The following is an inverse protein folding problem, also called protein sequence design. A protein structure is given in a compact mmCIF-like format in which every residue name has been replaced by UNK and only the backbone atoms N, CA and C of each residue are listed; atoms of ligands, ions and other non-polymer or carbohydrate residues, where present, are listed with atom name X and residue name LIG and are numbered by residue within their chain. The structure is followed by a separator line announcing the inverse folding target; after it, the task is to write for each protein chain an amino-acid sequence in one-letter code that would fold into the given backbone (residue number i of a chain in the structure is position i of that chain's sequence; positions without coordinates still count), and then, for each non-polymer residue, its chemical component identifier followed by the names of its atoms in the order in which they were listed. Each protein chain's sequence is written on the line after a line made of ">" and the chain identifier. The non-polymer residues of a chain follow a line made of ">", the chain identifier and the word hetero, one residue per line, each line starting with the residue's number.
data_IF_405105364518
#
_entry.id   IF_405105364518
#
_cell.length_a   1.000
_cell.length_b   1.000
_cell.length_c   1.000
_cell.angle_alpha   90.00
_cell.angle_beta   90.00
_cell.angle_gamma   90.00
#
_symmetry.space_group_name_H-M   'P 1'
#
loop_
_entity.id
_entity.type
_entity.pdbx_description
1 polymer ?
#
# COMPACT_ATOMS: atom_id res chain seq x y z
N UNK A 1 47.57 -15.59 -18.53
CA UNK A 1 46.74 -15.43 -16.91
C UNK A 1 46.03 -14.02 -17.42
N UNK A 2 46.72 -13.03 -17.61
CA UNK A 2 46.23 -11.42 -17.79
C UNK A 2 45.08 -11.84 -18.85
N UNK A 3 44.82 -12.22 -19.87
CA UNK A 3 43.79 -12.31 -20.57
C UNK A 3 42.13 -13.01 -19.99
N UNK A 4 42.33 -13.89 -19.35
CA UNK A 4 41.83 -14.65 -18.34
C UNK A 4 40.89 -13.35 -17.62
N UNK A 5 42.05 -13.26 -16.54
CA UNK A 5 41.70 -11.58 -15.63
C UNK A 5 41.04 -10.55 -16.44
N UNK A 6 41.24 -9.89 -17.77
CA UNK A 6 40.92 -9.15 -18.63
C UNK A 6 39.41 -9.54 -18.42
N UNK A 7 39.01 -11.02 -19.12
CA UNK A 7 37.94 -11.33 -19.65
C UNK A 7 36.53 -11.60 -18.11
N UNK A 8 37.06 -11.82 -17.01
CA UNK A 8 36.19 -11.91 -15.88
C UNK A 8 36.21 -10.67 -15.35
N UNK A 9 36.92 -9.43 -15.40
CA UNK A 9 36.80 -7.80 -15.37
C UNK A 9 35.73 -7.54 -16.22
N UNK A 10 35.51 -7.74 -17.49
CA UNK A 10 34.73 -7.18 -18.63
C UNK A 10 33.50 -8.16 -18.16
N UNK A 11 33.21 -9.07 -17.56
CA UNK A 11 31.96 -9.61 -17.53
C UNK A 11 31.57 -9.09 -16.21
N UNK A 12 31.87 -8.79 -14.71
CA UNK A 12 31.52 -8.28 -13.48
C UNK A 12 31.44 -6.84 -14.06
N UNK A 13 31.42 -6.07 -15.02
CA UNK A 13 31.88 -4.47 -15.51
C UNK A 13 30.70 -4.77 -16.36
N UNK A 14 30.29 -5.71 -17.04
CA UNK A 14 28.57 -6.37 -17.69
C UNK A 14 27.43 -6.44 -16.79
N UNK A 15 27.73 -6.80 -15.86
CA UNK A 15 26.69 -6.80 -14.84
C UNK A 15 26.30 -5.77 -14.50
N UNK A 16 26.61 -4.55 -14.22
CA UNK A 16 26.41 -3.30 -13.78
C UNK A 16 25.24 -2.96 -14.93
N UNK A 17 25.37 -3.37 -15.79
CA UNK A 17 24.46 -1.91 -16.76
C UNK A 17 23.34 -3.65 -17.36
N UNK A 18 22.17 -3.14 -18.24
CA UNK A 18 21.30 -4.15 -18.51
C UNK A 18 21.48 -4.22 -19.83
N UNK A 19 21.78 -5.45 -20.35
CA UNK A 19 21.70 -6.03 -21.97
C UNK A 19 19.96 -6.80 -22.20
N UNK A 20 20.33 -7.33 -23.63
CA UNK A 20 18.92 -7.31 -24.05
C UNK A 20 18.11 -8.70 -23.25
N UNK A 21 18.76 -9.48 -22.38
CA UNK A 21 18.17 -10.66 -21.67
C UNK A 21 17.30 -9.98 -20.68
N UNK A 22 18.15 -8.99 -20.44
CA UNK A 22 17.43 -8.22 -18.60
C UNK A 22 16.03 -7.48 -19.33
N UNK A 23 16.22 -6.91 -20.56
CA UNK A 23 14.84 -6.10 -20.71
C UNK A 23 13.79 -6.62 -21.37
N UNK A 24 14.07 -8.28 -21.67
CA UNK A 24 13.36 -9.16 -22.18
C UNK A 24 12.55 -9.92 -20.78
N UNK A 25 13.53 -10.03 -20.07
CA UNK A 25 13.15 -10.37 -18.73
C UNK A 25 11.99 -9.53 -18.04
N UNK A 26 12.07 -8.19 -18.14
CA UNK A 26 11.37 -7.60 -17.25
C UNK A 26 9.96 -7.09 -18.23
N UNK A 27 10.35 -6.95 -19.65
CA UNK A 27 9.04 -7.45 -20.00
C UNK A 27 7.81 -8.48 -19.86
N UNK A 28 8.82 -9.49 -20.02
CA UNK A 28 8.11 -10.68 -20.00
C UNK A 28 7.47 -11.26 -18.33
N UNK A 29 8.12 -10.84 -17.35
CA UNK A 29 7.72 -10.58 -15.52
C UNK A 29 6.68 -9.76 -15.92
N UNK A 30 6.73 -8.47 -16.51
CA UNK A 30 5.26 -7.32 -16.68
C UNK A 30 4.54 -8.24 -17.27
N UNK A 31 4.23 -8.69 -18.74
CA UNK A 31 3.73 -9.15 -19.37
C UNK A 31 2.26 -10.55 -18.67
N UNK A 32 3.77 -10.99 -17.23
CA UNK A 32 2.85 -12.26 -16.37
C UNK A 32 2.02 -11.00 -15.33
N UNK A 33 2.75 -10.46 -14.71
CA UNK A 33 1.80 -9.56 -13.72
C UNK A 33 0.57 -8.98 -14.40
N UNK A 34 0.88 -8.22 -15.54
CA UNK A 34 -0.64 -7.92 -16.63
C UNK A 34 -1.76 -8.88 -16.68
N UNK A 35 -1.24 -10.15 -17.10
CA UNK A 35 -2.20 -10.88 -17.23
C UNK A 35 -2.64 -11.81 -16.12
N UNK A 36 -2.01 -12.09 -15.03
CA UNK A 36 -2.61 -11.88 -14.04
C UNK A 36 -3.75 -11.17 -13.30
N UNK A 37 -3.13 -9.81 -13.30
CA UNK A 37 -4.22 -9.10 -13.14
C UNK A 37 -5.42 -8.65 -13.77
N UNK A 38 -5.44 -8.90 -15.35
CA UNK A 38 -6.61 -9.21 -16.51
C UNK A 38 -7.04 -10.17 -15.82
N UNK A 39 -6.92 -11.49 -15.82
CA UNK A 39 -7.80 -12.37 -15.64
C UNK A 39 -8.10 -13.23 -14.38
N UNK A 40 -7.45 -12.75 -13.06
CA UNK A 40 -7.35 -12.81 -11.81
C UNK A 40 -7.98 -11.80 -10.62
N UNK A 41 -7.07 -11.11 -11.02
CA UNK A 41 -7.88 -9.76 -10.23
C UNK A 41 -9.12 -9.05 -11.36
N UNK A 42 -9.06 -8.37 -12.62
CA UNK A 42 -10.11 -8.03 -13.08
C UNK A 42 -11.28 -6.58 -12.00
N UNK A 43 -12.58 -6.95 -11.39
CA UNK A 43 -13.15 -5.99 -11.00
C UNK A 43 -13.56 -6.23 -9.98
N UNK A 44 -13.95 -5.99 -8.55
CA UNK A 44 -14.31 -6.40 -7.07
C UNK A 44 -15.18 -7.46 -7.33
N UNK A 45 -16.35 -7.54 -8.46
CA UNK A 45 -17.15 -8.37 -8.34
C UNK A 45 -16.55 -9.58 -9.50
N UNK A 46 -16.28 -9.86 -9.88
CA UNK A 46 -15.21 -10.89 -11.41
C UNK A 46 -14.05 -11.02 -10.57
N UNK A 47 -13.88 -10.91 -9.46
CA UNK A 47 -12.39 -11.68 -9.08
C UNK A 47 -12.01 -13.07 -8.47
N UNK A 48 -11.20 -13.55 -9.35
CA UNK A 48 -10.85 -15.04 -8.63
C UNK A 48 -9.92 -14.62 -7.73
N UNK A 49 -9.13 -14.19 -7.65
CA UNK A 49 -8.73 -13.91 -6.46
C UNK A 49 -8.86 -12.92 -5.22
N UNK A 50 -9.63 -12.09 -5.45
CA UNK A 50 -10.54 -11.70 -4.46
C UNK A 50 -11.20 -12.45 -3.47
N UNK A 51 -11.67 -13.53 -3.94
CA UNK A 51 -12.16 -14.90 -2.85
C UNK A 51 -11.38 -15.54 -1.73
N UNK A 52 -9.92 -15.64 -2.38
CA UNK A 52 -9.13 -15.74 -1.56
C UNK A 52 -8.23 -14.92 -0.59
N UNK A 53 -7.84 -13.76 -1.29
CA UNK A 53 -7.92 -12.80 -0.30
C UNK A 53 -8.73 -12.19 1.00
N UNK A 54 -9.86 -12.41 1.01
CA UNK A 54 -10.87 -12.09 1.20
C UNK A 54 -11.08 -13.06 2.77
N UNK A 55 -10.81 -14.55 2.28
CA UNK A 55 -11.01 -15.32 3.29
C UNK A 55 -9.22 -15.61 4.14
N UNK A 56 -8.33 -14.61 3.41
CA UNK A 56 -6.94 -14.79 4.24
C UNK A 56 -7.22 -13.13 5.24
N UNK A 57 -7.58 -12.28 4.98
CA UNK A 57 -7.93 -10.85 5.43
C UNK A 57 -8.83 -11.45 6.77
N UNK A 58 -10.12 -12.50 6.55
CA UNK A 58 -10.91 -12.62 7.68
C UNK A 58 -10.36 -13.67 8.70
N UNK A 59 -9.04 -14.33 8.33
CA UNK A 59 -8.25 -15.33 9.29
C UNK A 59 -7.50 -14.76 9.70
N UNK A 60 -6.81 -13.55 9.35
CA UNK A 60 -5.78 -12.17 9.96
C UNK A 60 -6.79 -11.63 11.18
N UNK A 61 -7.58 -10.84 11.09
CA UNK A 61 -8.47 -10.32 11.30
C UNK A 61 -9.04 -11.34 12.90
N UNK A 62 -9.48 -12.81 12.65
CA UNK A 62 -10.05 -13.30 13.47
C UNK A 62 -8.55 -13.42 14.61
N UNK A 63 -7.38 -13.90 13.72
CA UNK A 63 -6.14 -14.21 14.74
C UNK A 63 -5.64 -13.07 15.84
N UNK A 64 -6.09 -11.85 15.13
CA UNK A 64 -5.90 -10.42 15.61
C UNK A 64 -6.77 -10.70 16.97
N UNK A 65 -8.31 -10.60 16.65
CA UNK A 65 -8.97 -10.48 17.68
C UNK A 65 -8.78 -11.65 19.20
N UNK A 66 -8.18 -12.97 18.79
CA UNK A 66 -7.90 -13.86 19.80
C UNK A 66 -6.75 -13.45 20.80
N UNK A 67 -5.86 -12.54 19.95
CA UNK A 67 -4.58 -12.34 20.50
C UNK A 67 -4.91 -10.76 21.36
N UNK A 68 -5.86 -10.42 21.01
CA UNK A 68 -6.87 -9.11 21.82
C UNK A 68 -7.34 -9.70 22.87
N UNK A 69 -7.65 -11.37 23.34
CA UNK A 69 -8.27 -11.37 23.72
C UNK A 69 -10.15 -11.78 23.56
N UNK A 70 -10.35 -12.25 22.51
CA UNK A 70 -11.64 -12.79 21.67
C UNK A 70 -11.32 -14.17 22.03
N UNK A 71 -12.26 -14.66 22.84
CA UNK A 71 -12.53 -16.40 23.27
C UNK A 71 -14.26 -16.37 23.00
N UNK A 72 -14.26 -16.92 21.58
CA UNK A 72 -15.55 -17.03 20.78
C UNK A 72 -16.39 -18.96 21.58
N UNK A 73 -17.22 -18.88 22.04
CA UNK A 73 -18.22 -20.03 22.09
C UNK A 73 -17.78 -20.85 20.74
N UNK A 74 -18.07 -22.05 20.97
CA UNK A 74 -17.66 -23.14 19.75
C UNK A 74 -18.72 -23.08 18.53
N UNK A 75 -19.60 -22.52 18.47
CA UNK A 75 -20.68 -21.81 17.27
C UNK A 75 -20.23 -20.95 16.36
N UNK A 76 -18.97 -19.87 17.56
CA UNK A 76 -18.57 -18.77 16.99
C UNK A 76 -17.26 -18.71 16.69
N UNK A 77 -16.93 -19.72 16.53
CA UNK A 77 -15.25 -19.97 16.31
C UNK A 77 -14.62 -19.74 15.23
N UNK A 78 -15.10 -19.45 14.19
CA UNK A 78 -15.16 -19.47 12.98
C UNK A 78 -16.20 -17.98 12.56
N UNK A 79 -16.64 -17.02 13.19
CA UNK A 79 -17.64 -16.20 13.11
C UNK A 79 -16.70 -14.91 12.82
N UNK A 80 -16.57 -14.60 11.68
CA UNK A 80 -15.87 -12.90 11.65
C UNK A 80 -16.37 -11.90 12.31
N UNK A 81 -17.89 -12.13 12.25
CA UNK A 81 -18.95 -10.86 12.76
C UNK A 81 -18.37 -10.64 14.10
N UNK A 82 -18.06 -12.06 14.80
CA UNK A 82 -18.27 -11.95 16.48
C UNK A 82 -16.80 -11.41 16.64
N UNK A 83 -15.84 -11.48 15.75
CA UNK A 83 -14.52 -11.44 16.25
C UNK A 83 -14.25 -9.25 16.02
N UNK A 84 -15.34 -9.44 14.80
CA UNK A 84 -15.38 -7.24 14.69
C UNK A 84 -15.88 -7.21 15.66
N UNK A 85 -17.07 -7.55 16.29
CA UNK A 85 -18.27 -6.67 17.32
C UNK A 85 -17.27 -6.65 18.25
N UNK A 86 -16.24 -7.46 18.90
CA UNK A 86 -15.44 -7.51 19.92
C UNK A 86 -14.31 -6.51 19.40
N UNK A 87 -13.79 -6.37 18.58
CA UNK A 87 -12.85 -5.40 18.12
C UNK A 87 -13.24 -3.96 18.21
N UNK A 88 -14.44 -3.86 17.74
CA UNK A 88 -15.11 -2.24 17.72
C UNK A 88 -15.58 -1.89 19.66
N UNK A 89 -15.52 -2.84 20.15
CA UNK A 89 -16.18 -3.05 21.66
C UNK A 89 -14.68 -2.82 22.60
N UNK A 90 -13.83 -3.33 22.08
CA UNK A 90 -12.30 -3.10 22.41
C UNK A 90 -11.65 -1.92 22.54
N UNK A 91 -11.57 -1.28 20.74
CA UNK A 91 -10.78 -0.13 20.29
C UNK A 91 -12.15 0.88 19.93
N UNK A 92 -12.35 1.23 21.19
CA UNK A 92 -13.77 2.21 20.36
C UNK A 92 -13.15 3.54 20.53
N UNK A 93 -13.48 4.58 18.98
CA UNK A 93 -13.26 5.40 18.41
C UNK A 93 -14.69 6.51 18.45
N UNK A 94 -14.32 7.57 18.54
CA UNK A 94 -15.61 8.92 18.75
C UNK A 94 -16.16 9.04 17.36
N UNK A 95 -14.87 9.10 16.27
CA UNK A 95 -15.57 9.48 14.93
C UNK A 95 -16.34 7.78 13.98
N UNK A 96 -16.41 6.87 14.84
CA UNK A 96 -17.45 5.51 14.32
C UNK A 96 -18.78 6.13 14.26
N UNK A 97 -19.56 5.49 12.72
CA UNK A 97 -20.20 6.39 12.84
C UNK A 97 -21.62 6.18 13.39
N UNK A 98 -21.55 4.78 14.54
CA UNK A 98 -22.67 4.65 15.25
C UNK A 98 -22.83 6.18 16.36
N UNK A 99 -21.30 7.19 16.60
CA UNK A 99 -21.07 8.05 17.82
C UNK A 99 -21.25 9.52 16.81
N UNK A 100 -21.43 9.58 15.61
CA UNK A 100 -21.47 10.63 14.98
C UNK A 100 -22.98 10.60 14.07
N UNK A 101 -24.07 9.57 14.44
CA UNK A 101 -24.92 9.62 13.65
C UNK A 101 -25.82 10.94 13.06
N UNK A 102 -25.42 12.21 13.76
CA UNK A 102 -26.22 13.78 13.17
C UNK A 102 -25.26 13.92 11.42
N UNK A 103 -24.02 13.13 11.45
CA UNK A 103 -23.38 13.38 10.20
C UNK A 103 -24.29 12.84 8.79
N UNK A 104 -25.06 11.67 9.11
CA UNK A 104 -25.80 11.36 8.21
C UNK A 104 -26.72 12.53 7.03
N UNK A 105 -27.43 13.11 8.48
CA UNK A 105 -28.22 13.67 8.42
C UNK A 105 -28.01 14.99 8.15
N UNK A 106 -27.21 15.69 8.11
CA UNK A 106 -26.59 16.86 7.58
C UNK A 106 -25.76 16.84 6.34
N UNK A 107 -25.17 15.84 5.91
CA UNK A 107 -24.28 15.63 4.96
C UNK A 107 -24.72 14.95 3.45
N UNK A 108 -26.26 14.34 3.75
CA UNK A 108 -26.40 13.08 3.23
C UNK A 108 -25.18 11.89 2.72
N UNK A 109 -24.61 11.82 3.71
CA UNK A 109 -23.56 10.69 4.11
C UNK A 109 -24.13 9.48 4.34
N UNK A 110 -24.40 8.61 3.25
CA UNK A 110 -24.43 7.00 3.48
C UNK A 110 -23.64 6.50 3.92
N UNK A 111 -24.23 5.38 4.72
CA UNK A 111 -23.28 4.46 5.66
C UNK A 111 -22.63 3.87 4.72
N UNK A 112 -22.52 3.25 3.81
CA UNK A 112 -21.31 3.61 2.96
C UNK A 112 -20.07 3.68 2.48
N UNK A 113 -20.66 5.12 2.46
CA UNK A 113 -19.93 6.52 2.37
C UNK A 113 -18.71 6.72 3.47
N UNK A 114 -19.59 6.12 4.60
CA UNK A 114 -18.49 7.52 6.02
C UNK A 114 -17.34 6.65 5.86
N UNK A 115 -16.70 5.67 5.87
CA UNK A 115 -14.97 5.53 5.62
C UNK A 115 -14.14 6.39 4.68
N UNK A 116 -14.97 6.53 3.38
CA UNK A 116 -14.44 6.94 2.38
C UNK A 116 -14.19 8.52 2.28
N UNK A 117 -15.33 8.93 3.35
CA UNK A 117 -15.27 10.40 3.69
C UNK A 117 -14.27 10.62 4.83
N UNK A 118 -14.62 9.92 6.00
CA UNK A 118 -13.70 10.03 7.13
C UNK A 118 -11.87 9.68 7.12
N UNK A 119 -11.21 11.39 6.88
CA UNK A 119 -9.96 11.02 7.39
C UNK A 119 -9.25 10.02 8.48
N UNK A 120 -10.49 9.80 9.41
CA UNK A 120 -9.62 9.16 10.54
C UNK A 120 -9.75 7.45 10.02
N UNK A 121 -10.43 7.18 9.10
CA UNK A 121 -10.36 5.62 8.68
C UNK A 121 -9.55 5.56 7.74
N UNK A 122 -8.77 5.89 7.09
CA UNK A 122 -7.94 5.99 5.86
C UNK A 122 -6.42 5.26 6.83
N UNK A 123 -6.30 4.15 6.43
CA UNK A 123 -4.78 3.12 6.86
C UNK A 123 -3.69 3.65 6.45
N UNK A 124 -3.41 4.79 6.79
CA UNK A 124 -2.08 5.87 6.41
C UNK A 124 -1.75 6.72 7.28
N UNK A 125 -0.51 7.43 7.13
CA UNK A 125 -0.19 8.11 8.05
C UNK A 125 -1.67 9.59 8.45
N UNK A 126 -2.09 10.00 7.30
CA UNK A 126 -3.07 11.00 7.13
C UNK A 126 -4.58 10.39 8.07
N UNK A 127 -4.53 9.16 8.52
CA UNK A 127 -6.03 8.47 9.01
C UNK A 127 -5.10 8.44 9.95
N UNK A 128 -4.16 8.23 10.51
CA UNK A 128 -3.02 8.14 11.85
C UNK A 128 -3.56 9.32 12.61
N UNK A 129 -3.06 10.37 11.77
CA UNK A 129 -3.13 11.62 12.59
C UNK A 129 -4.30 12.17 12.63
N UNK A 130 -5.57 12.65 11.90
CA UNK A 130 -6.83 12.47 11.82
C UNK A 130 -7.19 11.95 12.77
N UNK A 131 -7.27 10.63 12.93
CA UNK A 131 -7.76 9.09 14.24
C UNK A 131 -6.97 9.85 15.73
N UNK A 132 -5.85 10.23 15.83
CA UNK A 132 -5.90 11.03 16.95
C UNK A 132 -6.38 12.29 17.62
N UNK A 133 -6.45 13.01 16.31
CA UNK A 133 -6.74 14.26 16.59
C UNK A 133 -8.27 14.67 16.81
N UNK A 134 -8.80 14.07 16.35
CA UNK A 134 -10.11 13.86 16.66
C UNK A 134 -10.61 12.91 18.11
N UNK A 135 -10.03 11.73 18.68
CA UNK A 135 -10.05 11.65 19.44
C UNK A 135 -9.61 12.42 20.77
N UNK A 136 -9.05 13.19 20.64
CA UNK A 136 -8.60 14.31 21.31
C UNK A 136 -9.21 15.46 21.50
N UNK A 137 -9.87 15.44 20.42
CA UNK A 137 -10.64 16.88 20.61
C UNK A 137 -12.30 16.72 20.39
N UNK A 138 -13.15 15.40 20.74
CA UNK A 138 -14.23 14.79 20.53
C UNK A 138 -14.43 14.99 19.34
N UNK A 139 -14.17 15.26 17.97
CA UNK A 139 -14.65 15.63 17.03
C UNK A 139 -14.63 14.27 15.69
N UNK A 140 -15.63 14.75 14.67
CA UNK A 140 -14.92 13.96 13.58
C UNK A 140 -14.62 14.61 12.06
N UNK A 141 -14.30 14.37 11.22
CA UNK A 141 -13.83 15.27 10.61
C UNK A 141 -13.35 13.98 9.35
N UNK A 142 -14.19 15.13 8.09
CA UNK A 142 -14.86 14.51 7.00
C UNK A 142 -13.98 15.60 5.56
N UNK A 143 -14.32 14.51 4.66
CA UNK A 143 -14.08 15.49 2.58
C UNK A 143 -15.30 15.06 2.46
N UNK A 144 -16.64 16.40 2.06
CA UNK A 144 -17.03 16.26 1.17
C UNK A 144 -17.42 17.88 0.54
N UNK A 145 -17.63 17.04 -0.54
CA UNK A 145 -17.43 17.86 -1.67
C UNK A 145 -16.40 18.95 -1.83
N UNK A 146 -15.21 18.13 -1.27
CA UNK A 146 -13.63 18.88 -1.42
C UNK A 146 -13.44 20.02 -0.95
N UNK A 147 -13.85 19.67 0.48
CA UNK A 147 -14.16 20.83 1.40
C UNK A 147 -14.02 19.68 3.06
N UNK A 148 -12.88 20.25 3.79
CA UNK A 148 -13.02 19.59 5.06
C UNK A 148 -13.87 20.36 6.06
N UNK A 149 -15.05 19.26 6.56
CA UNK A 149 -15.58 19.51 7.95
C UNK A 149 -15.72 18.69 8.59
N UNK A 150 -15.31 19.57 10.09
CA UNK A 150 -15.07 18.96 11.17
C UNK A 150 -16.49 18.95 12.25
N UNK A 151 -17.02 18.27 12.73
CA UNK A 151 -18.27 18.17 13.63
C UNK A 151 -17.90 17.18 15.25
N UNK A 152 -18.37 17.72 15.93
CA UNK A 152 -18.27 17.63 17.13
C UNK A 152 -18.77 16.56 17.55
N UNK A 153 -18.70 15.56 18.07
CA UNK A 153 -18.91 14.36 18.83
C UNK A 153 -19.32 14.17 20.02
N UNK A 154 -19.73 13.14 20.53
CA UNK A 154 -19.60 12.55 21.85
C UNK A 154 -18.57 13.06 22.70
N UNK A 155 -18.39 13.13 23.74
CA UNK A 155 -17.19 13.42 24.67
C UNK A 155 -16.45 12.30 24.24
N UNK A 156 -15.71 12.12 24.46
CA UNK A 156 -14.24 11.20 24.44
C UNK A 156 -13.06 11.19 25.10
N UNK A 157 -12.73 10.19 26.20
CA UNK A 157 -11.70 10.28 27.44
C UNK A 157 -10.89 8.81 26.66
N UNK A 158 -9.56 9.48 26.19
CA UNK A 158 -8.28 9.15 25.85
C UNK A 158 -7.98 8.22 27.17
N UNK A 159 -7.38 6.60 27.36
CA UNK A 159 -7.32 6.56 28.59
C UNK A 159 -5.32 6.95 28.61
N UNK A 160 -5.24 6.92 30.13
CA UNK A 160 -3.90 7.41 30.40
C UNK A 160 -4.03 8.88 31.17
N UNK A 161 -3.04 8.91 31.94
CA UNK A 161 -2.74 10.01 33.01
C UNK A 161 -1.32 10.63 32.44
N UNK A 162 -0.85 10.99 31.19
CA UNK A 162 -0.01 11.76 30.92
C UNK A 162 -0.43 11.79 29.13
N UNK A 163 0.19 13.20 28.92
CA UNK A 163 -0.01 13.39 27.38
C UNK A 163 0.49 12.48 26.26
N UNK A 164 1.39 11.71 27.03
CA UNK A 164 2.15 10.38 26.05
C UNK A 164 1.05 9.34 26.13
N UNK A 165 0.75 8.84 26.86
CA UNK A 165 -0.17 7.81 27.33
C UNK A 165 -0.94 8.03 26.34
N UNK A 166 -1.83 9.31 26.41
CA UNK A 166 -2.96 9.26 25.70
C UNK A 166 -3.14 9.10 24.24
N UNK A 167 -1.98 9.58 23.59
CA UNK A 167 -1.58 9.95 22.21
C UNK A 167 -1.35 8.56 21.82
N UNK A 168 -0.41 7.91 22.84
CA UNK A 168 -0.47 6.08 22.77
C UNK A 168 -1.60 5.12 22.17
N UNK A 169 -2.26 5.68 23.46
CA UNK A 169 -3.96 5.06 23.67
C UNK A 169 -4.67 5.62 22.13
N UNK A 170 -4.27 6.08 21.98
CA UNK A 170 -5.51 7.06 20.36
C UNK A 170 -4.70 6.14 19.27
N UNK A 171 -3.31 6.11 19.58
CA UNK A 171 -2.83 4.88 18.11
C UNK A 171 -3.35 3.78 18.02
N UNK A 172 -3.18 3.05 19.65
CA UNK A 172 -3.29 1.64 19.62
C UNK A 172 -5.28 1.20 19.49
N UNK A 173 -6.29 2.40 19.74
CA UNK A 173 -7.45 2.61 19.01
C UNK A 173 -7.57 2.82 18.19
N UNK A 174 -6.86 3.75 17.41
CA UNK A 174 -6.99 3.74 15.47
C UNK A 174 -6.60 2.60 15.41
N UNK A 175 -5.67 1.83 15.32
CA UNK A 175 -5.47 0.21 15.00
C UNK A 175 -6.05 -0.69 15.20
N UNK A 176 -6.52 -0.73 16.38
CA UNK A 176 -7.47 -2.09 16.58
C UNK A 176 -8.73 -1.79 15.95
N UNK A 177 -8.95 -0.42 16.04
CA UNK A 177 -10.33 -0.26 15.04
C UNK A 177 -10.40 -0.45 13.98
N UNK A 178 -9.11 -0.18 12.94
CA UNK A 178 -9.06 -0.48 11.45
C UNK A 178 -9.09 -2.09 11.72
N UNK A 179 -8.39 -2.56 12.19
CA UNK A 179 -8.55 -4.26 12.42
C UNK A 179 -10.02 -4.73 12.06
N UNK A 180 -10.49 -3.93 12.73
CA UNK A 180 -12.50 -4.34 13.30
C UNK A 180 -13.26 -4.12 11.43
N UNK A 181 -12.19 -3.07 11.26
CA UNK A 181 -12.83 -2.56 9.82
C UNK A 181 -12.40 -2.88 8.59
N UNK A 182 -11.05 -3.49 8.56
CA UNK A 182 -10.27 -4.02 7.26
C UNK A 182 -11.27 -5.62 6.79
N UNK A 183 -12.49 -5.86 7.95
CA UNK A 183 -13.11 -7.31 7.23
C UNK A 183 -14.20 -7.04 7.07
N UNK A 184 -14.72 -5.60 6.66
CA UNK A 184 -15.67 -5.32 6.42
C UNK A 184 -15.21 -4.97 4.85
N UNK A 185 -16.54 -5.11 3.88
CA UNK A 185 -16.17 -4.57 2.69
C UNK A 185 -17.29 -3.92 2.14
N UNK A 186 -16.87 -2.66 1.19
CA UNK A 186 -17.86 -2.03 0.77
C UNK A 186 -18.94 -2.51 -0.23
N UNK A 187 -18.32 -3.13 -0.78
CA UNK A 187 -19.15 -4.28 -1.89
C UNK A 187 -20.64 -4.53 -1.55
N UNK A 188 -21.24 -5.03 -2.87
CA UNK A 188 -22.76 -5.65 -2.31
C UNK A 188 -22.85 -7.23 -1.86
N UNK A 189 -21.47 -7.73 -1.84
CA UNK A 189 -21.47 -9.23 -0.87
C UNK A 189 -20.74 -8.85 0.27
N UNK A 190 -20.46 -7.14 0.73
CA UNK A 190 -19.87 -6.81 1.45
C UNK A 190 -20.41 -6.80 3.16
N UNK A 191 -19.52 -7.31 4.40
CA UNK A 191 -20.03 -7.13 5.43
C UNK A 191 -19.70 -5.61 6.64
N UNK A 192 -20.69 -4.95 6.63
CA UNK A 192 -20.44 -3.55 7.19
C UNK A 192 -19.67 -2.75 5.51
N UNK A 193 -19.56 -1.62 6.34
CA UNK A 193 -18.22 -0.70 5.88
C UNK A 193 -17.03 -1.10 5.60
N UNK A 194 -16.24 -1.04 4.80
CA UNK A 194 -15.10 -1.37 4.57
C UNK A 194 -14.02 0.07 4.51
N UNK A 195 -12.85 -0.44 4.64
CA UNK A 195 -11.72 0.79 4.64
C UNK A 195 -11.34 1.33 3.54
N UNK A 196 -11.17 2.56 3.04
CA UNK A 196 -10.28 2.61 1.72
C UNK A 196 -9.25 2.43 1.47
N UNK A 197 -8.44 1.63 0.61
CA UNK A 197 -6.98 2.07 0.16
C UNK A 197 -5.88 3.12 0.53
N UNK A 198 -4.70 3.24 1.44
CA UNK A 198 -3.78 4.03 1.83
C UNK A 198 -4.37 5.13 0.89
N UNK A 199 -4.63 6.40 1.40
CA UNK A 199 -4.58 7.76 0.15
C UNK A 199 -5.90 8.20 -0.34
N UNK A 200 -6.89 6.98 -0.68
CA UNK A 200 -8.04 6.97 -1.76
C UNK A 200 -8.41 7.81 -1.07
N UNK A 201 -9.11 8.53 0.16
CA UNK A 201 -9.73 9.58 1.00
C UNK A 201 -8.95 10.80 0.07
N UNK A 202 -8.16 11.05 -0.13
CA UNK A 202 -7.66 11.86 -1.12
C UNK A 202 -8.53 12.61 -2.21
N UNK A 203 -8.92 11.37 -2.64
CA UNK A 203 -10.15 11.52 -4.51
C UNK A 203 -11.14 12.42 -3.26
N UNK A 204 -11.65 12.06 -2.75
CA UNK A 204 -12.93 13.45 -1.66
C UNK A 204 -12.74 14.56 -2.54
N UNK A 205 -11.22 15.48 -2.53
CA UNK A 205 -10.75 16.59 -2.60
C UNK A 205 -10.84 16.85 -4.60
N UNK A 206 -10.97 15.80 -5.43
CA UNK A 206 -10.96 15.80 -6.09
C UNK A 206 -12.37 16.31 -7.33
N UNK A 207 -12.79 17.64 -6.93
CA UNK A 207 -13.91 17.96 -7.89
C UNK A 207 -13.81 18.51 -9.27
N UNK A 208 -12.73 17.96 -10.23
CA UNK A 208 -12.27 18.51 -11.43
C UNK A 208 -12.64 16.80 -12.14
N UNK A 209 -12.95 17.07 -13.58
CA UNK A 209 -13.20 16.05 -14.40
C UNK A 209 -14.64 16.05 -14.66
N UNK A 210 -15.31 15.92 -15.99
CA UNK A 210 -16.29 15.32 -16.51
C UNK A 210 -16.06 13.79 -16.67
N UNK A 211 -16.70 12.74 -15.79
CA UNK A 211 -16.66 11.39 -16.32
C UNK A 211 -18.15 11.13 -16.49
N UNK A 212 -18.84 10.79 -17.27
CA UNK A 212 -20.40 10.61 -17.74
C UNK A 212 -21.08 11.67 -16.82
N UNK A 213 -20.85 12.79 -16.52
CA UNK A 213 -21.24 14.36 -15.75
C UNK A 213 -21.30 13.74 -14.52
N UNK A 214 -20.12 13.55 -13.68
CA UNK A 214 -19.38 13.15 -12.51
C UNK A 214 -18.33 13.70 -12.61
N UNK A 215 -17.56 14.33 -11.28
CA UNK A 215 -16.39 14.45 -10.39
C UNK A 215 -15.67 13.08 -10.84
N UNK A 216 -13.83 13.08 -10.55
CA UNK A 216 -13.16 12.07 -10.12
C UNK A 216 -13.74 11.80 -8.82
N UNK A 217 -14.03 12.62 -8.02
CA UNK A 217 -14.21 12.01 -6.26
C UNK A 217 -15.52 11.61 -6.32
N UNK A 218 -16.50 11.97 -7.25
CA UNK A 218 -18.17 11.23 -7.44
C UNK A 218 -17.87 9.70 -8.01
N UNK A 219 -16.80 9.74 -8.67
CA UNK A 219 -16.09 8.37 -9.23
C UNK A 219 -15.58 7.26 -8.51
N UNK A 220 -14.70 7.73 -7.73
CA UNK A 220 -13.93 7.31 -6.73
C UNK A 220 -15.02 6.82 -5.71
N UNK A 221 -15.91 7.58 -5.33
CA UNK A 221 -16.81 7.18 -4.60
C UNK A 221 -17.67 6.14 -4.91
N UNK A 222 -18.25 6.28 -6.12
CA UNK A 222 -18.93 5.34 -6.78
C UNK A 222 -18.19 3.71 -6.28
N UNK A 223 -17.02 3.88 -6.64
CA UNK A 223 -16.33 2.66 -7.06
C UNK A 223 -15.83 2.28 -5.45
N UNK A 224 -15.27 2.69 -4.79
CA UNK A 224 -15.65 2.48 -3.22
C UNK A 224 -16.88 1.68 -2.78
N UNK A 225 -18.16 1.93 -3.05
CA UNK A 225 -19.43 1.41 -3.25
C UNK A 225 -19.45 0.49 -3.21
N UNK A 226 -18.91 0.08 -4.35
CA UNK A 226 -18.83 -1.03 -5.39
C UNK A 226 -18.26 -2.07 -5.23
N UNK A 227 -17.15 -2.27 -3.85
CA UNK A 227 -16.39 -2.90 -3.28
C UNK A 227 -14.69 -2.84 -3.92
N UNK A 228 -14.46 -1.41 -4.86
CA UNK A 228 -12.90 -0.81 -4.36
C UNK A 228 -12.49 -0.52 -3.21
N UNK A 229 -12.88 -1.54 -2.37
CA UNK A 229 -11.78 -0.77 -0.97
C UNK A 229 -10.54 -1.60 -0.84
N UNK A 230 -10.10 -1.43 0.47
CA UNK A 230 -8.93 -1.78 1.35
C UNK A 230 -8.22 -3.87 0.92
N UNK A 231 -8.97 -4.30 1.21
CA UNK A 231 -9.46 -5.59 0.55
C UNK A 231 -9.26 -6.17 -1.04
N UNK A 232 -9.89 -5.03 -1.93
CA UNK A 232 -9.42 -5.45 -2.98
C UNK A 232 -8.22 -4.75 -3.47
N UNK A 233 -7.72 -3.99 -2.83
CA UNK A 233 -5.97 -3.26 -3.30
C UNK A 233 -5.37 -4.20 -2.53
N UNK A 234 -5.84 -5.19 -1.67
CA UNK A 234 -4.60 -6.30 -1.36
C UNK A 234 -4.47 -6.97 -2.45
N UNK A 235 -5.67 -7.61 -3.29
CA UNK A 235 -6.07 -8.37 -4.30
C UNK A 235 -5.09 -7.31 -5.60
N UNK A 236 -4.87 -6.52 -5.78
CA UNK A 236 -4.92 -5.65 -6.69
C UNK A 236 -3.07 -5.63 -6.82
N UNK A 237 -2.38 -5.90 -5.22
CA UNK A 237 -1.04 -6.00 -5.26
C UNK A 237 -0.42 -7.29 -5.39
N UNK A 238 -0.81 -8.30 -5.50
CA UNK A 238 -0.51 -9.63 -6.04
C UNK A 238 0.00 -9.59 -7.35
N UNK A 239 -0.48 -8.89 -8.38
CA UNK A 239 0.21 -8.88 -9.47
C UNK A 239 1.50 -7.59 -9.47
N UNK A 240 1.48 -6.66 -8.82
CA UNK A 240 2.96 -5.99 -8.35
C UNK A 240 3.81 -6.90 -7.86
N UNK A 241 3.67 -7.37 -6.61
CA UNK A 241 4.39 -8.28 -5.75
C UNK A 241 4.91 -9.10 -6.72
N UNK A 242 4.28 -10.02 -7.76
CA UNK A 242 4.45 -11.16 -8.21
C UNK A 242 5.67 -10.35 -9.63
N UNK A 243 5.52 -9.55 -10.17
CA UNK A 243 6.02 -8.45 -10.96
C UNK A 243 7.63 -8.50 -10.05
N UNK A 244 7.73 -7.59 -9.01
CA UNK A 244 8.55 -7.34 -8.38
C UNK A 244 9.32 -8.48 -8.15
N UNK A 245 8.55 -9.47 -7.46
CA UNK A 245 9.72 -10.38 -6.75
C UNK A 245 10.56 -11.27 -8.19
N UNK A 246 10.13 -11.67 -9.19
CA UNK A 246 10.27 -12.15 -10.02
C UNK A 246 11.70 -11.97 -11.00
N UNK A 247 11.01 -10.56 -10.78
CA UNK A 247 12.49 -9.43 -11.31
C UNK A 247 13.97 -9.61 -10.75
N UNK A 248 13.45 -9.45 -9.14
CA UNK A 248 14.51 -9.84 -8.14
C UNK A 248 15.01 -10.88 -8.26
N UNK A 249 14.19 -11.98 -8.02
CA UNK A 249 14.89 -13.46 -8.59
C UNK A 249 15.71 -13.21 -9.54
N UNK A 250 15.32 -13.38 -10.67
CA UNK A 250 16.27 -13.65 -11.95
C UNK A 250 17.14 -12.25 -12.21
N UNK A 251 17.23 -11.37 -11.39
CA UNK A 251 18.16 -10.40 -11.44
C UNK A 251 19.31 -11.01 -10.50
N UNK A 252 18.85 -11.38 -9.35
CA UNK A 252 19.79 -12.14 -8.33
C UNK A 252 20.66 -13.14 -8.94
N UNK A 253 20.03 -14.53 -9.55
CA UNK A 253 20.52 -15.42 -9.94
C UNK A 253 21.52 -15.04 -11.32
N UNK A 254 21.13 -14.39 -12.18
CA UNK A 254 22.15 -14.01 -13.47
C UNK A 254 23.05 -13.00 -12.88
N UNK A 255 23.38 -12.14 -11.77
CA UNK A 255 24.51 -11.42 -11.28
C UNK A 255 25.18 -12.18 -10.55
N UNK A 256 24.85 -13.57 -9.69
CA UNK A 256 25.75 -14.87 -9.44
C UNK A 256 26.10 -15.85 -9.90
N UNK A 257 25.20 -16.35 -10.96
CA UNK A 257 25.57 -17.64 -11.92
C UNK A 257 26.06 -17.16 -12.94
N UNK A 258 25.76 -15.78 -13.84
CA UNK A 258 26.18 -15.86 -15.07
C UNK A 258 27.62 -14.25 -14.72
N UNK A 259 27.04 -13.51 -14.12
CA UNK A 259 28.07 -12.56 -14.13
C UNK A 259 29.24 -12.73 -12.82
N UNK A 260 29.51 -14.11 -12.57
CA UNK A 260 30.12 -14.58 -11.18
C UNK A 260 30.25 -13.53 -10.09
N UNK A 261 29.40 -12.70 -9.89
CA UNK A 261 29.60 -11.58 -8.60
C UNK A 261 29.36 -12.19 -7.39
N UNK A 262 29.86 -11.97 -5.73
CA UNK A 262 29.73 -12.64 -4.83
C UNK A 262 28.86 -12.50 -4.64
N UNK A 263 27.92 -13.13 -3.43
CA UNK A 263 26.21 -13.44 -2.74
C UNK A 263 26.12 -12.31 -2.14
N UNK A 264 26.97 -11.20 -1.63
CA UNK A 264 26.61 -10.50 -0.86
C UNK A 264 26.32 -9.06 -2.01
N UNK A 265 27.09 -9.17 -3.31
CA UNK A 265 26.65 -7.95 -4.36
C UNK A 265 25.41 -8.50 -4.92
N UNK A 266 25.11 -9.82 -4.95
CA UNK A 266 23.66 -10.24 -5.56
C UNK A 266 22.33 -10.29 -4.56
N UNK A 267 22.34 -9.36 -3.52
CA UNK A 267 20.98 -8.92 -3.30
C UNK A 267 20.34 -7.97 -3.72
N UNK A 268 19.27 -7.68 -4.01
CA UNK A 268 18.53 -7.00 -4.91
C UNK A 268 18.25 -5.96 -4.01
N UNK A 269 18.70 -5.08 -4.07
CA UNK A 269 18.26 -3.45 -3.65
C UNK A 269 18.71 -2.08 -4.84
N UNK A 270 17.79 -1.30 -4.16
CA UNK A 270 17.43 -0.14 -5.02
C UNK A 270 18.56 0.49 -5.28
N UNK A 271 19.69 0.51 -5.13
CA UNK A 271 21.08 0.74 -5.49
C UNK A 271 21.80 0.63 -7.07
N UNK A 272 21.81 -0.69 -7.42
CA UNK A 272 21.74 -1.56 -8.50
C UNK A 272 21.05 -0.81 -9.56
N UNK A 273 21.56 -0.19 -10.47
CA UNK A 273 20.60 0.62 -11.29
C UNK A 273 20.20 -0.34 -12.36
N UNK A 274 20.96 -1.36 -13.22
CA UNK A 274 20.54 -2.30 -14.25
C UNK A 274 18.82 -3.01 -13.23
N UNK A 275 18.93 -3.27 -11.61
CA UNK A 275 17.76 -3.61 -11.16
C UNK A 275 16.74 -2.78 -11.36
N UNK A 276 16.82 -1.27 -10.95
CA UNK A 276 16.02 0.03 -11.49
C UNK A 276 15.17 -0.24 -12.81
N UNK A 277 16.33 -0.41 -13.44
CA UNK A 277 15.66 -0.27 -14.88
C UNK A 277 14.63 -1.68 -15.27
N UNK A 278 15.04 -2.80 -14.93
CA UNK A 278 14.12 -3.51 -15.17
C UNK A 278 13.11 -3.29 -14.48
N UNK A 279 12.85 -3.37 -13.03
CA UNK A 279 11.68 -2.99 -12.48
C UNK A 279 10.76 -2.24 -12.99
N UNK A 280 11.25 -0.56 -13.48
CA UNK A 280 10.52 0.22 -14.26
C UNK A 280 9.84 -0.23 -15.48
N UNK A 281 10.88 -0.73 -16.06
CA UNK A 281 10.09 -1.36 -17.49
C UNK A 281 9.44 -2.25 -16.89
N UNK A 282 9.50 -3.90 -16.44
CA UNK A 282 8.34 -4.33 -15.87
C UNK A 282 6.95 -3.81 -15.08
N UNK A 283 6.82 -3.49 -14.83
CA UNK A 283 5.34 -2.24 -13.70
C UNK A 283 5.40 -1.36 -15.20
N UNK A 284 5.98 -0.73 -16.00
CA UNK A 284 5.65 -0.41 -16.99
C UNK A 284 4.97 -0.79 -18.15
N UNK A 285 5.58 -2.36 -18.16
CA UNK A 285 4.57 -3.26 -19.09
C UNK A 285 3.46 -3.88 -18.40
N UNK A 286 4.04 -3.79 -17.04
CA UNK A 286 2.22 -3.83 -16.24
C UNK A 286 1.09 -3.09 -16.32
N UNK A 287 1.44 -2.26 -16.30
CA UNK A 287 0.43 -1.02 -16.20
C UNK A 287 0.16 -0.22 -17.82
N UNK A 288 0.73 -0.78 -18.62
CA UNK A 288 0.15 -0.68 -20.47
C UNK A 288 -0.53 -1.59 -20.57
N UNK A 289 -0.79 -3.31 -19.78
CA UNK A 289 -1.42 -3.97 -20.45
C UNK A 289 -2.45 -3.95 -19.46
N UNK A 290 -2.44 -3.58 -17.93
CA UNK A 290 -3.73 -2.64 -16.98
C UNK A 290 -4.59 -1.88 -18.09
N UNK A 291 -3.84 -0.93 -18.00
CA UNK A 291 -4.56 0.30 -18.86
C UNK A 291 -5.40 0.18 -20.19
N UNK A 292 -4.60 -0.93 -20.82
CA UNK A 292 -5.11 -1.62 -22.06
C UNK A 292 -6.40 -2.04 -22.41
N UNK A 293 -6.16 -3.15 -21.18
CA UNK A 293 -7.23 -4.01 -20.70
C UNK A 293 -8.53 -3.35 -20.38
N UNK A 294 -8.22 -2.06 -19.28
CA UNK A 294 -9.38 -1.12 -18.78
C UNK A 294 -10.40 -0.60 -19.94
N UNK A 295 -9.29 0.14 -20.90
CA UNK A 295 -9.82 1.29 -21.98
C UNK A 295 -10.72 0.07 -22.83
N UNK A 296 -10.23 -1.13 -23.45
CA UNK A 296 -10.69 -1.92 -24.02
C UNK A 296 -12.12 -2.24 -23.61
N UNK A 297 -12.20 -2.98 -22.55
CA UNK A 297 -13.21 -3.71 -21.91
C UNK A 297 -14.33 -2.64 -20.97
N UNK A 298 -13.68 -1.71 -20.87
CA UNK A 298 -14.86 -0.67 -20.41
C UNK A 298 -15.80 -0.49 -21.75
N UNK A 299 -15.31 -0.13 -22.94
CA UNK A 299 -16.48 0.15 -23.75
C UNK A 299 -17.28 2.01 -23.57
N UNK A 300 -15.94 2.11 -23.29
CA UNK A 300 -16.19 3.79 -23.00
C UNK A 300 -16.88 4.27 -21.81
N UNK A 301 -17.38 3.24 -20.82
CA UNK A 301 -17.83 3.87 -19.64
C UNK A 301 -16.60 4.10 -18.67
N UNK A 302 -16.52 5.02 -18.05
CA UNK A 302 -16.23 5.79 -17.24
C UNK A 302 -15.92 4.64 -15.82
N UNK A 303 -16.35 4.68 -15.33
CA UNK A 303 -16.86 4.17 -13.98
C UNK A 303 -16.48 2.39 -13.88
N UNK A 304 -16.42 1.42 -15.21
CA UNK A 304 -16.41 0.43 -15.85
C UNK A 304 -14.31 0.50 -15.59
N UNK A 305 -14.21 1.68 -16.60
CA UNK A 305 -12.66 2.02 -17.03
C UNK A 305 -11.75 2.01 -15.21
N UNK A 306 -12.68 3.38 -14.41
CA UNK A 306 -12.06 3.40 -13.23
C UNK A 306 -11.62 1.92 -12.29
N UNK A 307 -12.79 0.92 -11.97
CA UNK A 307 -12.82 -0.28 -11.33
C UNK A 307 -11.88 -1.07 -12.22
N UNK A 308 -11.39 -1.25 -13.50
CA UNK A 308 -10.72 -2.35 -13.83
C UNK A 308 -9.20 -1.97 -13.76
N UNK A 309 -8.97 -0.53 -13.78
CA UNK A 309 -7.69 -0.16 -13.26
C UNK A 309 -6.91 -0.34 -11.77
N UNK A 310 -5.81 -1.36 -11.96
CA UNK A 310 -5.43 -1.59 -10.51
C UNK A 310 -4.48 -0.32 -10.57
N UNK A 311 -4.98 0.49 -9.68
CA UNK A 311 -4.01 1.81 -8.98
C UNK A 311 -2.86 1.50 -7.87
N UNK A 312 -3.00 0.56 -7.42
CA UNK A 312 -1.51 -0.05 -6.37
C UNK A 312 -0.45 -0.63 -8.02
N UNK A 313 -0.88 -1.20 -9.32
CA UNK A 313 0.18 -0.97 -9.80
C UNK A 313 0.77 0.37 -10.64
N UNK A 314 -0.35 1.32 -10.66
CA UNK A 314 0.15 2.74 -11.19
C UNK A 314 0.93 3.55 -10.14
N UNK A 315 0.61 3.63 -8.97
CA UNK A 315 1.59 3.84 -8.10
C UNK A 315 2.54 3.87 -7.69
N UNK A 316 2.91 2.26 -7.56
CA UNK A 316 4.12 1.67 -7.56
C UNK A 316 5.17 2.11 -9.05
N UNK A 317 4.42 1.84 -10.30
CA UNK A 317 5.01 2.58 -11.11
C UNK A 317 5.79 3.66 -10.86
N UNK A 318 4.89 4.53 -10.73
CA UNK A 318 4.93 6.53 -10.51
C UNK A 318 6.21 6.20 -9.51
N UNK A 319 5.54 5.76 -8.56
CA UNK A 319 7.00 5.63 -7.36
C UNK A 319 8.30 5.39 -7.85
N UNK A 320 8.44 4.54 -8.95
CA UNK A 320 9.52 3.67 -9.44
C UNK A 320 10.16 5.14 -10.25
N UNK A 321 8.95 5.49 -11.18
CA UNK A 321 9.40 6.96 -12.18
C UNK A 321 10.52 7.79 -11.21
N UNK A 322 9.56 8.20 -10.24
CA UNK A 322 10.07 9.47 -9.31
C UNK A 322 11.23 9.28 -8.80
N UNK A 323 11.71 7.96 -8.06
CA UNK A 323 13.00 7.97 -7.69
C UNK A 323 14.10 7.86 -8.48
N UNK A 324 13.87 7.27 -9.75
CA UNK A 324 14.85 7.39 -11.33
C UNK A 324 14.88 8.82 -11.49
N UNK A 325 13.89 9.65 -10.94
CA UNK A 325 14.06 11.57 -11.71
C UNK A 325 15.17 12.20 -10.72
N UNK A 326 14.63 11.64 -9.42
CA UNK A 326 15.32 12.23 -8.58
C UNK A 326 16.65 11.68 -8.28
N UNK A 327 16.97 10.72 -8.72
CA UNK A 327 18.56 10.04 -8.79
C UNK A 327 19.14 10.95 -10.17
N UNK A 328 18.41 11.07 -11.01
CA UNK A 328 18.99 11.67 -12.47
C UNK A 328 19.31 13.11 -12.19
N UNK A 329 18.58 13.92 -11.57
CA UNK A 329 18.49 15.67 -10.84
C UNK A 329 19.57 15.25 -9.76
N UNK A 330 19.70 14.65 -9.13
CA UNK A 330 20.72 14.54 -8.04
C UNK A 330 20.10 15.33 -6.86
N UNK A 331 18.88 14.93 -6.71
CA UNK A 331 17.96 15.16 -5.74
C UNK A 331 18.36 13.93 -4.69
N UNK A 332 19.73 13.85 -3.96
CA UNK A 332 19.79 12.96 -3.21
C UNK A 332 18.54 13.20 -2.27
N UNK A 333 17.84 11.84 -1.51
CA UNK A 333 17.30 12.12 -0.57
C UNK A 333 18.00 12.54 0.68
N UNK A 334 17.74 13.12 1.70
CA UNK A 334 18.80 13.96 2.80
C UNK A 334 19.36 12.73 3.42
N UNK A 335 18.73 11.78 3.78
CA UNK A 335 18.52 10.62 4.72
C UNK A 335 20.23 9.81 4.36
N UNK A 336 19.64 9.51 2.40
CA UNK A 336 20.97 8.61 1.80
C UNK A 336 22.25 9.14 2.28
N UNK A 337 22.71 10.67 1.99
CA UNK A 337 23.66 11.31 2.49
C UNK A 337 24.21 11.45 3.70
N UNK A 338 22.93 10.97 4.66
CA UNK A 338 23.90 10.63 5.82
C UNK A 338 24.18 9.49 6.35
N UNK A 339 23.49 8.73 6.15
CA UNK A 339 23.93 7.16 5.68
C UNK A 339 25.38 6.67 5.39
N UNK A 340 25.25 7.09 4.25
CA UNK A 340 26.33 7.21 3.32
C UNK A 340 27.88 8.04 4.01
N UNK A 341 27.50 9.40 4.61
CA UNK A 341 28.21 10.00 5.44
C UNK A 341 28.49 9.16 6.76
N UNK A 342 27.91 8.21 7.32
CA UNK A 342 28.14 7.44 8.69
C UNK A 342 29.04 6.36 8.02
N UNK A 343 28.60 5.94 7.31
CA UNK A 343 29.21 4.33 6.78
C UNK A 343 30.79 4.64 6.48
N UNK A 344 31.01 6.15 5.55
CA UNK A 344 32.48 6.78 5.63
C UNK A 344 33.18 6.86 7.04
N UNK A 345 32.41 7.46 8.00
CA UNK A 345 32.92 7.59 9.33
C UNK A 345 33.30 6.33 9.79
N UNK A 346 32.64 5.21 10.38
CA UNK A 346 32.66 4.26 10.35
C UNK A 346 33.79 3.27 10.02
N UNK A 347 34.04 3.37 8.69
CA UNK A 347 34.84 2.63 7.78
C UNK A 347 36.14 3.80 8.02
N UNK A 348 36.75 5.15 8.48
CA UNK A 348 37.94 5.31 8.63
C UNK A 348 37.89 5.16 10.51
N UNK A 349 36.90 5.38 11.36
CA UNK A 349 37.21 4.84 12.78
C UNK A 349 37.85 3.41 12.94
N UNK A 350 37.45 2.56 11.94
CA UNK A 350 37.82 1.03 12.16
C UNK A 350 39.37 0.85 11.25
N UNK A 351 39.56 1.87 10.46
CA UNK A 351 40.78 1.67 9.98
C UNK A 351 41.57 2.40 10.55
N UNK A 352 41.31 3.29 11.71
CA UNK A 352 41.97 4.23 12.21
C UNK A 352 42.34 2.88 14.03
N UNK A 353 41.53 2.55 14.28
CA UNK A 353 41.35 1.71 15.13
C UNK A 353 42.28 0.57 15.00
N UNK A 354 42.39 -0.35 14.06
CA UNK A 354 43.33 -1.30 13.10
C UNK A 354 44.43 -0.56 13.30
N UNK A 355 44.78 0.59 12.78
CA UNK A 355 46.11 1.19 12.68
C UNK A 355 47.05 1.57 14.43
N UNK A 356 45.87 1.66 15.28
CA UNK A 356 46.49 1.61 16.68
C UNK A 356 46.85 0.91 17.16
N UNK A 357 46.03 -0.92 16.77
CA UNK A 357 46.36 -2.19 17.18
C UNK A 357 48.04 -2.07 16.93
N UNK A 358 48.40 -1.93 15.26
CA UNK A 358 50.00 -2.10 15.18
C UNK A 358 50.49 -1.27 15.35
N UNK A 359 50.75 -0.73 16.70
CA UNK A 359 51.33 0.30 17.72
C UNK A 359 51.65 -0.51 18.66
N UNK A 360 50.99 -1.16 19.22
CA UNK A 360 50.73 -1.86 20.42
C UNK A 360 51.76 -3.06 19.94
#
# INVERSE_FOLDING_TARGET
>A
NTSIIEKEDAKYLQGNSCDACDYLTAVACGAIGGLVDIFFVSTPEDSKLGKWTDQQVDNTVMAFARKMGWNPKEKNINNVNSAIGFLEQRFKVNYDQRLSTDVDNLFEILPKSHHMMSLAHSPDIIGLFFSVLNQFTSTSTFVAGGTLITISTKTFELQGTTFISKIFSGVVNWFGHLMSDVAGSSGSHGRGTGIVMPFYELFGFCKFGNFDNKTLAELAMQAFQQGYDFRFGITQAIPVILTDLIIRVVWSFRQHFQFKKALTDCVPNMSHENLRTMLLLGHGTLCLMDGADAVIRSGGNWMLFFMRMNLIAWVRFSALVLKEICIRIGIALPLQEELDAYKRLASYMQSYYEALKKID
#
